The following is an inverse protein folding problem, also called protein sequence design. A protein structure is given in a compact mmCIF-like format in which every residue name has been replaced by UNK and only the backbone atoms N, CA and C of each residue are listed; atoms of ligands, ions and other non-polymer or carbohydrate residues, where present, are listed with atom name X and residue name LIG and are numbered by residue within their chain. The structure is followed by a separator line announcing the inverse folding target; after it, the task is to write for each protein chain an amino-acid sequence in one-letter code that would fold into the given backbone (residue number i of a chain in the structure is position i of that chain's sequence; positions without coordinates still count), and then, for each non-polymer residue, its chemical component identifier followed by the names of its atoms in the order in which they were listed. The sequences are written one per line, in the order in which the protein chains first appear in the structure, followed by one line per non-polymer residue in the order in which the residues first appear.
data_IF_527749730616
#
_entry.id   IF_527749730616
#
_cell.length_a   1.000
_cell.length_b   1.000
_cell.length_c   1.000
_cell.angle_alpha   90.00
_cell.angle_beta   90.00
_cell.angle_gamma   90.00
#
_symmetry.space_group_name_H-M   'P 1'
#
loop_
_entity.id
_entity.type
_entity.pdbx_description
1 polymer ?
#
# COMPACT_ATOMS: atom_id res chain seq x y z
N UNK A 1 22.10 -4.88 -1.27
CA UNK A 1 21.55 -5.30 -0.40
C UNK A 1 21.12 -4.59 1.04
N UNK A 2 22.14 -3.66 1.29
CA UNK A 2 21.58 -2.32 2.20
C UNK A 2 20.31 -1.79 2.05
N UNK A 3 20.12 -1.29 0.89
CA UNK A 3 18.85 -0.28 0.30
C UNK A 3 18.02 -1.30 0.37
N UNK A 4 17.89 -2.55 0.05
CA UNK A 4 16.95 -3.25 0.43
C UNK A 4 16.29 -3.56 1.82
N UNK A 5 17.27 -3.49 2.48
CA UNK A 5 16.95 -4.12 4.25
C UNK A 5 16.44 -2.79 4.31
N UNK A 6 17.19 -1.51 4.07
CA UNK A 6 16.21 -0.31 4.85
C UNK A 6 15.11 -0.02 4.27
N UNK A 7 14.45 -0.50 3.07
CA UNK A 7 12.94 -0.12 2.58
C UNK A 7 12.56 -1.47 3.29
N UNK A 8 12.96 -2.77 3.71
CA UNK A 8 11.74 -3.35 4.18
C UNK A 8 11.86 -3.48 5.63
N UNK A 9 12.41 -2.55 6.43
CA UNK A 9 12.83 -1.94 7.65
C UNK A 9 11.82 -0.91 7.89
N UNK A 10 11.22 0.33 6.76
CA UNK A 10 10.93 1.27 6.50
C UNK A 10 9.22 0.95 6.31
N UNK A 11 9.24 -0.29 5.49
CA UNK A 11 8.05 -0.96 5.41
C UNK A 11 7.14 -1.45 6.61
N UNK A 12 8.06 -2.01 7.20
CA UNK A 12 7.34 -2.70 8.36
C UNK A 12 7.13 -1.60 9.42
N UNK A 13 8.19 -0.72 9.62
CA UNK A 13 7.12 0.38 10.53
C UNK A 13 6.28 0.90 10.13
N UNK A 14 6.14 0.95 8.83
CA UNK A 14 4.93 1.70 8.10
C UNK A 14 3.65 0.88 8.62
N UNK A 15 3.91 -0.39 8.19
CA UNK A 15 2.99 -1.19 8.01
C UNK A 15 1.92 -1.12 9.64
N UNK A 16 2.65 -1.22 10.86
CA UNK A 16 2.42 -1.36 12.31
C UNK A 16 1.72 0.03 12.49
N UNK A 17 2.33 1.22 11.99
CA UNK A 17 1.60 2.20 12.59
C UNK A 17 0.05 2.37 11.71
N UNK A 18 -0.01 1.71 10.54
CA UNK A 18 -1.26 1.50 9.68
C UNK A 18 -2.36 0.79 10.63
N UNK A 19 -1.60 -0.48 10.99
CA UNK A 19 -2.15 -1.48 12.21
C UNK A 19 -2.80 -0.84 13.19
N UNK A 20 -1.65 -0.33 14.28
CA UNK A 20 -2.81 0.58 14.75
C UNK A 20 -3.51 1.83 15.01
N UNK A 21 -3.81 2.29 13.89
CA UNK A 21 -4.61 3.31 13.30
C UNK A 21 -5.87 2.52 12.65
N UNK A 22 -6.01 1.38 12.55
CA UNK A 22 -6.86 0.60 12.17
C UNK A 22 -7.69 -0.46 13.53
N UNK A 23 -7.18 -0.05 14.66
CA UNK A 23 -7.29 -0.53 15.50
C UNK A 23 -7.19 -2.42 15.65
N UNK A 24 -5.95 -2.86 14.66
CA UNK A 24 -5.75 -4.06 14.89
C UNK A 24 -4.40 -4.23 15.45
N UNK A 25 -3.58 -5.69 16.08
CA UNK A 25 -3.03 -6.07 16.68
C UNK A 25 -1.42 -5.26 15.98
N UNK A 26 -0.32 -4.71 16.49
CA UNK A 26 0.44 -4.13 15.89
C UNK A 26 1.38 -4.91 14.67
N UNK A 27 1.10 -5.83 14.95
CA UNK A 27 1.85 -6.87 14.27
C UNK A 27 1.03 -7.82 13.32
N UNK A 28 -0.07 -7.11 13.07
CA UNK A 28 -1.51 -8.04 12.32
C UNK A 28 -0.77 -8.41 10.70
N UNK A 29 0.07 -6.87 10.45
CA UNK A 29 0.75 -7.04 9.20
C UNK A 29 2.18 -7.83 8.63
N UNK A 30 2.42 -8.63 9.98
CA UNK A 30 3.71 -8.90 9.63
C UNK A 30 3.11 -10.81 10.53
N UNK A 31 2.09 -11.11 10.06
CA UNK A 31 1.61 -12.45 10.25
C UNK A 31 1.42 -13.56 8.72
N UNK A 32 2.76 -14.52 8.75
CA UNK A 32 2.41 -15.36 7.45
C UNK A 32 1.52 -15.90 6.90
N UNK A 33 -0.03 -16.07 7.53
CA UNK A 33 -1.10 -16.31 7.12
C UNK A 33 -1.84 -15.21 6.29
N UNK A 34 -1.06 -13.54 5.98
CA UNK A 34 -1.29 -12.51 5.32
C UNK A 34 0.14 -12.55 4.71
N UNK A 35 1.38 -13.38 5.28
CA UNK A 35 2.80 -13.27 4.74
C UNK A 35 3.03 -14.04 3.51
N UNK A 36 2.40 -15.17 2.96
CA UNK A 36 3.29 -16.06 1.98
C UNK A 36 4.00 -15.28 0.90
N UNK A 37 3.47 -14.11 0.98
CA UNK A 37 4.20 -12.93 -0.14
C UNK A 37 3.52 -11.24 0.26
N UNK A 38 4.47 -10.34 0.45
CA UNK A 38 4.63 -9.03 1.09
C UNK A 38 3.25 -8.19 1.14
N UNK A 39 2.59 -8.06 2.58
CA UNK A 39 1.61 -6.64 2.55
C UNK A 39 1.44 -5.26 2.19
N UNK A 40 0.54 -4.73 1.51
CA UNK A 40 0.40 -3.00 1.53
C UNK A 40 1.33 -2.71 0.49
N UNK A 41 0.61 -2.10 -0.71
CA UNK A 41 1.02 -1.40 -1.70
C UNK A 41 2.09 -0.06 -1.19
N UNK A 42 3.38 -0.37 -0.42
CA UNK A 42 3.98 1.12 0.03
C UNK A 42 5.02 1.21 -1.15
N UNK A 43 4.71 1.85 -2.04
CA UNK A 43 5.73 2.67 -2.91
C UNK A 43 6.47 3.29 -2.30
N UNK A 44 7.79 3.08 -2.00
CA UNK A 44 8.75 3.76 -1.39
C UNK A 44 9.87 4.50 -2.48
N UNK A 45 9.51 5.99 -2.56
CA UNK A 45 11.08 6.80 -2.96
C UNK A 45 11.97 6.87 -2.28
N UNK A 46 13.18 7.04 -2.72
CA UNK A 46 13.87 7.90 -2.31
C UNK A 46 14.26 9.13 -3.42
N UNK A 47 14.12 10.07 -2.59
CA UNK A 47 14.92 11.69 -3.42
C UNK A 47 15.97 12.48 -2.49
N UNK A 48 16.02 12.65 -2.97
CA UNK A 48 17.43 13.66 -2.26
C UNK A 48 16.64 15.52 -2.51
N UNK A 49 16.37 15.68 -1.01
CA UNK A 49 16.12 16.80 -0.69
C UNK A 49 17.12 18.19 -1.06
N UNK A 50 17.00 19.46 -1.24
CA UNK A 50 17.79 20.73 -1.92
C UNK A 50 18.40 20.79 -0.36
N UNK A 51 18.29 20.16 0.72
CA UNK A 51 19.19 20.53 1.75
C UNK A 51 20.40 18.84 1.78
N UNK A 52 20.13 18.48 1.05
CA UNK A 52 20.99 17.04 1.42
C UNK A 52 20.48 15.83 1.79
N UNK A 53 19.85 15.91 2.58
CA UNK A 53 18.80 14.98 2.88
C UNK A 53 18.20 13.63 2.29
N UNK A 54 18.38 12.61 2.41
CA UNK A 54 17.45 11.59 1.68
C UNK A 54 15.98 11.46 2.27
N UNK A 55 15.01 11.28 1.79
CA UNK A 55 13.71 10.72 2.00
C UNK A 55 13.37 9.62 1.28
N UNK A 56 12.51 8.94 2.25
CA UNK A 56 11.21 8.10 1.70
C UNK A 56 9.88 8.67 1.51
N UNK A 57 9.11 8.46 0.27
CA UNK A 57 7.75 8.70 -0.26
C UNK A 57 6.75 7.68 -0.24
N UNK A 58 6.15 7.12 0.52
CA UNK A 58 5.07 6.22 0.72
C UNK A 58 3.76 6.69 0.06
N UNK A 59 3.55 5.80 -0.94
CA UNK A 59 2.16 6.24 -1.47
C UNK A 59 1.17 4.68 -0.97
N UNK A 60 0.23 5.00 -0.57
CA UNK A 60 -0.91 3.79 0.10
C UNK A 60 -1.27 3.08 -1.72
N UNK A 61 -1.64 1.81 -1.67
CA UNK A 61 -2.19 1.30 -3.13
C UNK A 61 -4.00 0.88 -2.18
N UNK A 62 -4.51 0.06 -3.50
CA UNK A 62 -5.99 0.19 -3.41
C UNK A 62 -6.28 -1.20 -2.45
N UNK A 63 -5.23 -1.77 -2.21
CA UNK A 63 -5.55 -3.52 -1.41
C UNK A 63 -5.90 -2.47 0.36
N UNK A 64 -5.20 -1.85 0.60
CA UNK A 64 -5.37 -0.89 2.05
C UNK A 64 -6.72 -0.08 1.86
N UNK A 65 -6.68 0.41 0.43
CA UNK A 65 -7.86 0.95 0.49
C UNK A 65 -9.31 0.36 1.14
N UNK A 66 -9.33 -0.80 0.35
CA UNK A 66 -10.30 -1.97 0.58
C UNK A 66 -10.21 -2.72 1.66
N UNK A 67 -8.80 -2.87 2.29
CA UNK A 67 -9.25 -3.43 3.51
C UNK A 67 -9.45 -2.15 4.69
N UNK A 68 -9.19 -1.09 4.67
CA UNK A 68 -9.90 -0.23 5.71
C UNK A 68 -10.99 0.50 4.78
N UNK A 69 -11.74 -0.33 4.02
CA UNK A 69 -13.22 1.14 3.72
C UNK A 69 -13.05 1.79 3.76
N UNK A 70 -11.73 2.59 2.49
CA UNK A 70 -11.50 4.20 2.25
C UNK A 70 -11.38 4.64 3.64
N UNK A 71 -11.07 4.76 4.63
CA UNK A 71 -10.65 5.10 5.48
C UNK A 71 -9.07 5.55 5.19
N UNK A 72 -7.99 4.63 4.46
CA UNK A 72 -7.24 5.26 4.23
C UNK A 72 -7.53 5.07 2.54
N UNK A 73 -7.18 5.87 1.89
CA UNK A 73 -7.32 6.44 0.30
C UNK A 73 -5.82 5.68 -0.75
N UNK A 74 -6.10 5.32 -1.76
CA UNK A 74 -4.62 5.13 -2.63
C UNK A 74 -4.40 6.24 -3.10
N UNK A 75 -3.31 6.42 -2.79
CA UNK A 75 -2.64 7.72 -3.66
C UNK A 75 -2.29 7.65 -5.56
N UNK A 76 -2.99 8.62 -5.90
CA UNK A 76 -3.29 9.11 -7.59
C UNK A 76 -1.78 9.27 -7.70
N UNK A 77 -0.60 8.76 -8.24
CA UNK A 77 0.66 9.06 -9.03
C UNK A 77 0.98 9.48 -10.05
N UNK A 78 2.07 10.43 -10.82
CA UNK A 78 2.34 10.03 -11.99
C UNK A 78 3.65 10.98 -12.21
N UNK A 79 4.66 10.32 -12.83
CA UNK A 79 6.08 11.00 -12.73
C UNK A 79 5.81 12.19 -13.78
N UNK A 80 6.54 13.42 -13.79
CA UNK A 80 6.43 14.01 -15.06
C UNK A 80 8.01 13.80 -15.51
N UNK A 81 8.67 14.71 -16.54
CA UNK A 81 9.73 14.74 -16.74
C UNK A 81 9.67 16.20 -17.48
N UNK A 82 11.16 16.67 -16.99
CA UNK A 82 11.27 18.12 -17.19
C UNK A 82 12.72 17.92 -18.16
N UNK A 83 13.22 17.15 -18.77
CA UNK A 83 14.00 17.12 -19.41
C UNK A 83 15.52 16.92 -18.71
N UNK A 84 15.36 16.92 -17.29
CA UNK A 84 16.41 15.82 -16.50
C UNK A 84 16.67 14.39 -16.41
N UNK A 85 17.65 14.06 -16.12
CA UNK A 85 17.60 12.81 -15.56
C UNK A 85 17.03 12.68 -14.25
N UNK A 86 16.37 11.33 -14.05
CA UNK A 86 16.00 11.55 -12.86
C UNK A 86 15.79 10.19 -12.75
N UNK A 87 16.37 9.28 -11.48
CA UNK A 87 16.48 8.20 -10.85
C UNK A 87 15.97 7.58 -9.63
N UNK A 88 15.14 7.11 -9.29
CA UNK A 88 14.32 6.56 -7.84
C UNK A 88 14.35 5.07 -8.48
N UNK A 89 13.97 4.51 -6.96
CA UNK A 89 13.88 3.07 -6.83
C UNK A 89 12.53 2.69 -6.20
N UNK A 90 11.58 2.03 -6.68
CA UNK A 90 10.57 1.89 -5.98
C UNK A 90 10.69 0.29 -5.26
N UNK A 91 10.35 0.22 -3.85
CA UNK A 91 9.68 -0.59 -3.38
C UNK A 91 8.47 -1.23 -3.07
N UNK A 92 7.57 -2.71 -3.38
CA UNK A 92 6.91 -2.28 -3.88
C UNK A 92 6.19 -4.13 -2.18
N UNK A 93 5.45 -4.10 -1.98
CA UNK A 93 4.95 -4.70 -0.51
C UNK A 93 3.37 -4.93 -0.88
N UNK A 94 2.86 -6.28 -1.39
CA UNK A 94 1.85 -6.60 -2.35
C UNK A 94 1.56 -7.81 -1.57
N UNK A 95 0.50 -8.45 -0.79
CA UNK A 95 0.00 -9.58 -0.01
C UNK A 95 0.41 -10.73 -1.26
N UNK A 96 0.19 -11.73 -0.47
CA UNK A 96 -0.23 -13.57 -0.84
C UNK A 96 -0.97 -13.59 -2.29
N UNK A 97 -0.75 -14.17 -2.84
CA UNK A 97 -1.54 -14.65 -3.95
C UNK A 97 -3.01 -14.91 -3.36
N UNK A 98 -2.78 -15.92 -2.26
CA UNK A 98 -4.23 -16.34 -2.33
C UNK A 98 -4.59 -15.82 -0.89
N UNK A 99 -4.26 -14.29 -0.37
CA UNK A 99 -4.82 -13.71 0.59
C UNK A 99 -6.09 -12.68 0.03
N UNK A 100 -7.10 -13.14 1.15
CA UNK A 100 -8.29 -12.62 0.46
C UNK A 100 -8.37 -10.82 0.94
N UNK A 101 -8.64 -9.99 0.10
CA UNK A 101 -8.49 -8.67 0.49
C UNK A 101 -9.89 -8.18 0.58
N UNK A 102 -10.28 -8.23 1.60
CA UNK A 102 -11.69 -7.84 2.24
C UNK A 102 -12.00 -6.86 3.41
N UNK A 103 -13.07 -5.94 3.42
CA UNK A 103 -13.14 -5.16 4.48
C UNK A 103 -13.10 -5.55 5.55
N UNK A 104 -11.84 -5.06 6.83
CA UNK A 104 -11.70 -5.28 7.87
C UNK A 104 -12.68 -5.46 8.76
N UNK A 105 -12.62 -6.65 10.00
CA UNK A 105 -14.17 -5.54 10.82
C UNK A 105 -13.77 -4.65 11.51
N UNK A 106 -12.69 -4.34 11.12
CA UNK A 106 -12.72 -2.99 12.93
C UNK A 106 -13.33 -1.72 11.60
N UNK A 107 -13.39 -1.82 10.25
CA UNK A 107 -13.01 -0.91 9.33
C UNK A 107 -14.56 -0.77 8.69
N UNK A 108 -15.65 -1.95 9.78
CA UNK A 108 -17.13 -1.51 8.95
C UNK A 108 -18.27 -1.27 10.63
N UNK A 109 -19.18 -1.20 10.02
CA UNK A 109 -20.10 -0.99 10.92
C UNK A 109 -21.52 -1.32 10.15
N UNK A 110 -22.87 -1.56 11.16
CA UNK A 110 -24.22 -0.99 10.10
C UNK A 110 -24.53 0.04 9.46
N UNK A 111 -23.89 1.29 10.37
CA UNK A 111 -23.85 2.59 9.43
C UNK A 111 -22.93 2.57 8.36
N UNK A 112 -22.01 1.81 7.89
CA UNK A 112 -20.89 1.88 7.15
C UNK A 112 -20.22 0.25 6.88
N UNK A 113 -21.10 -0.34 5.69
CA UNK A 113 -20.95 -1.09 5.37
C UNK A 113 -19.59 -1.27 4.35
N UNK A 114 -19.52 -2.25 4.19
CA UNK A 114 -18.36 -3.00 2.87
C UNK A 114 -18.87 -2.33 1.85
N UNK A 115 -17.57 -1.17 0.90
CA UNK A 115 -18.22 -0.59 -0.02
C UNK A 115 -17.64 -1.24 -1.29
N UNK A 116 -16.99 -2.40 -1.32
CA UNK A 116 -16.36 -3.09 -1.81
C UNK A 116 -16.88 -4.73 -2.60
N UNK A 117 -17.48 -5.21 -3.17
CA UNK A 117 -17.89 -6.55 -2.98
C UNK A 117 -17.40 -8.21 -2.85
N UNK A 118 -17.22 -8.75 -2.60
CA UNK A 118 -15.71 -10.12 -2.34
C UNK A 118 -15.82 -10.37 -3.49
N UNK A 119 -15.22 -10.39 -4.34
CA UNK A 119 -14.73 -10.59 -6.07
C UNK A 119 -13.78 -12.10 -5.72
N UNK A 120 -14.26 -13.45 -5.56
CA UNK A 120 -13.23 -14.36 -5.17
C UNK A 120 -12.44 -14.98 -6.08
N UNK A 121 -12.79 -14.02 -7.28
CA UNK A 121 -12.18 -14.56 -9.01
C UNK A 121 -11.06 -13.73 -9.38
N UNK A 122 -11.42 -12.20 -8.62
CA UNK A 122 -10.39 -11.08 -8.63
C UNK A 122 -9.44 -11.23 -7.76
N UNK A 123 -8.27 -11.41 -8.08
CA UNK A 123 -7.26 -10.80 -6.84
C UNK A 123 -6.01 -10.01 -7.88
N UNK A 124 -6.64 -10.04 -9.34
CA UNK A 124 -6.49 -9.03 -10.53
C UNK A 124 -7.70 -8.21 -10.25
N UNK A 125 -7.33 -6.42 -10.10
CA UNK A 125 -7.84 -5.44 -10.47
C UNK A 125 -7.60 -5.09 -11.63
N UNK A 126 -8.39 -5.51 -12.77
CA UNK A 126 -7.72 -5.00 -14.25
C UNK A 126 -7.58 -3.45 -14.56
N UNK A 127 -6.47 -3.61 -15.22
CA UNK A 127 -6.26 -2.17 -15.52
C UNK A 127 -6.79 -1.09 -16.10
N UNK A 128 -8.03 -1.44 -16.09
CA UNK A 128 -9.40 -1.02 -16.94
C UNK A 128 -10.39 -0.44 -15.26
N UNK A 129 -9.98 -0.96 -14.51
CA UNK A 129 -10.54 -0.62 -12.97
C UNK A 129 -9.56 0.53 -12.13
N UNK A 130 -8.42 0.41 -13.12
CA UNK A 130 -7.27 1.28 -12.97
C UNK A 130 -7.58 2.74 -13.25
N UNK A 131 -7.79 2.54 -14.09
CA UNK A 131 -8.26 3.62 -15.42
C UNK A 131 -9.31 4.74 -15.26
N UNK A 132 -9.98 4.69 -13.91
CA UNK A 132 -11.33 5.69 -14.07
C UNK A 132 -10.09 7.22 -13.43
N UNK A 133 -9.71 7.86 -14.25
CA UNK A 133 -9.09 9.25 -14.35
C UNK A 133 -7.73 9.32 -14.70
N UNK A 134 -7.27 8.66 -16.02
CA UNK A 134 -6.46 9.40 -17.02
C UNK A 134 -7.23 10.58 -18.36
N UNK A 135 -7.73 11.43 -17.40
CA UNK A 135 -8.17 12.56 -18.58
C UNK A 135 -6.97 13.95 -17.57
#
# INVERSE_FOLDING_TARGET
MYLFYECSEVAKAVSRIIALALDLEVDFFDRQEMLGKPIAILRIRMLNLRNGNLAFIVNLGDMLERWSNCIFRSTLHRVLGNGQERYSIAYFVEPSHDCVVECLPTCQSQENPPKYELNIDKLFIPVSDLSMNMN
#
